data_IF_832910321087
#
_entry.id   IF_832910321087
#
_cell.length_a   1.000
_cell.length_b   1.000
_cell.length_c   1.000
_cell.angle_alpha   90.00
_cell.angle_beta   90.00
_cell.angle_gamma   90.00
#
_symmetry.space_group_name_H-M   'P 1'
#
loop_
_entity.id
_entity.type
_entity.pdbx_description
1 polymer ?
#
# COMPACT_ATOMS: atom_id res chain seq x y z
N UNK A 1 -86.90 -24.45 -51.83
CA UNK A 1 -88.02 -25.33 -51.48
C UNK A 1 -89.41 -25.16 -50.91
N UNK A 2 -89.75 -24.32 -50.40
CA UNK A 2 -91.21 -23.97 -50.01
C UNK A 2 -92.25 -23.39 -51.47
N UNK A 3 -91.41 -22.99 -52.25
CA UNK A 3 -92.70 -22.57 -53.12
C UNK A 3 -92.72 -24.11 -54.14
N UNK A 4 -91.52 -24.88 -54.09
CA UNK A 4 -91.51 -25.65 -55.31
C UNK A 4 -92.76 -26.56 -54.44
N UNK A 5 -92.28 -27.18 -53.42
CA UNK A 5 -93.41 -27.95 -52.43
C UNK A 5 -94.87 -27.58 -52.50
N UNK A 6 -95.08 -26.48 -52.63
CA UNK A 6 -96.39 -25.55 -52.47
C UNK A 6 -96.81 -26.09 -53.97
N UNK A 7 -96.14 -26.23 -54.99
CA UNK A 7 -96.30 -26.83 -56.20
C UNK A 7 -96.99 -27.96 -56.74
N UNK A 8 -95.99 -28.99 -56.53
CA UNK A 8 -95.89 -30.64 -56.34
C UNK A 8 -97.37 -31.13 -55.29
N UNK A 9 -97.45 -30.12 -54.52
CA UNK A 9 -98.92 -30.55 -53.11
C UNK A 9 -100.19 -29.90 -54.48
N UNK A 10 -99.81 -28.90 -55.23
CA UNK A 10 -101.56 -28.65 -55.95
C UNK A 10 -101.79 -29.18 -57.20
N UNK A 11 -100.23 -30.03 -57.57
CA UNK A 11 -100.62 -30.73 -58.49
C UNK A 11 -101.19 -32.45 -58.67
N UNK A 12 -100.73 -32.68 -57.71
CA UNK A 12 -100.99 -33.74 -56.39
C UNK A 12 -102.79 -34.19 -56.52
N UNK A 13 -103.67 -33.24 -56.07
CA UNK A 13 -104.50 -33.14 -56.10
C UNK A 13 -105.59 -33.27 -57.20
N UNK A 14 -105.37 -33.16 -58.11
CA UNK A 14 -106.08 -33.72 -59.80
C UNK A 14 -106.04 -34.60 -59.89
N UNK A 15 -104.87 -35.50 -59.17
CA UNK A 15 -105.10 -36.96 -59.84
C UNK A 15 -105.72 -38.27 -59.13
N UNK A 16 -106.73 -37.51 -58.39
CA UNK A 16 -107.72 -38.60 -57.49
C UNK A 16 -109.39 -38.47 -57.65
N UNK A 17 -109.73 -37.73 -58.67
CA UNK A 17 -111.52 -37.71 -59.10
C UNK A 17 -111.84 -38.39 -60.39
N UNK A 18 -112.17 -40.06 -59.55
CA UNK A 18 -112.74 -40.79 -60.97
C UNK A 18 -114.21 -39.97 -61.57
N UNK A 19 -114.17 -39.84 -62.81
CA UNK A 19 -115.28 -39.26 -63.22
C UNK A 19 -116.25 -40.70 -64.41
N UNK A 20 -117.63 -41.18 -63.44
CA UNK A 20 -118.29 -42.25 -63.71
C UNK A 20 -119.15 -41.91 -65.00
N UNK A 21 -119.27 -42.30 -66.01
CA UNK A 21 -120.57 -41.95 -67.36
C UNK A 21 -120.74 -43.68 -67.25
N UNK A 22 -122.20 -43.88 -66.50
CA UNK A 22 -122.99 -44.78 -66.96
C UNK A 22 -124.30 -44.78 -67.77
N UNK A 23 -123.95 -45.29 -69.06
CA UNK A 23 -125.30 -45.35 -69.78
C UNK A 23 -126.75 -45.92 -69.62
N UNK A 24 -128.17 -45.60 -69.58
CA UNK A 24 -128.89 -46.29 -69.47
C UNK A 24 -129.38 -45.89 -70.78
N UNK A 25 -129.91 -47.64 -71.02
CA UNK A 25 -129.81 -47.81 -72.67
C UNK A 25 -131.74 -48.12 -72.49
N UNK A 26 -132.62 -47.85 -73.46
CA UNK A 26 -133.68 -48.29 -73.35
C UNK A 26 -134.52 -48.03 -74.78
N UNK A 27 -134.16 -49.53 -75.44
CA UNK A 27 -134.83 -49.65 -77.10
C UNK A 27 -135.10 -51.02 -77.41
N UNK A 28 -136.41 -51.23 -77.73
CA UNK A 28 -136.41 -52.28 -78.06
C UNK A 28 -136.01 -52.64 -79.35
N UNK A 29 -136.06 -54.73 -79.85
CA UNK A 29 -134.70 -54.81 -80.46
C UNK A 29 -135.41 -55.19 -82.06
N UNK A 30 -134.21 -55.43 -82.80
CA UNK A 30 -134.14 -56.42 -84.14
C UNK A 30 -132.92 -56.67 -85.02
N UNK A 31 -132.85 -58.37 -84.55
CA UNK A 31 -131.92 -59.30 -84.77
C UNK A 31 -130.58 -59.62 -84.60
N UNK A 32 -129.84 -60.32 -84.79
CA UNK A 32 -128.60 -60.42 -84.57
C UNK A 32 -127.12 -60.92 -85.55
N UNK A 33 -125.98 -60.24 -85.12
CA UNK A 33 -124.60 -61.16 -85.56
C UNK A 33 -123.86 -60.38 -85.29
N UNK A 34 -123.55 -58.93 -86.09
CA UNK A 34 -122.59 -58.34 -86.21
C UNK A 34 -122.02 -57.19 -84.82
N UNK A 35 -123.14 -57.33 -83.95
CA UNK A 35 -122.35 -56.76 -82.43
C UNK A 35 -121.47 -57.60 -81.77
N UNK A 36 -121.57 -58.64 -81.82
CA UNK A 36 -120.57 -59.01 -80.34
C UNK A 36 -119.15 -58.86 -80.91
N UNK A 37 -118.59 -59.04 -82.46
CA UNK A 37 -117.43 -58.88 -83.00
C UNK A 37 -117.01 -57.45 -82.46
N UNK A 38 -117.83 -56.43 -82.48
CA UNK A 38 -117.73 -55.06 -82.35
C UNK A 38 -117.36 -54.84 -81.08
N UNK A 39 -118.16 -55.54 -80.19
CA UNK A 39 -117.91 -55.03 -78.70
C UNK A 39 -116.29 -55.85 -78.31
N UNK A 40 -115.52 -57.21 -78.89
CA UNK A 40 -114.45 -57.84 -78.57
C UNK A 40 -113.28 -56.95 -79.30
N UNK A 41 -113.50 -56.26 -80.27
CA UNK A 41 -112.57 -55.18 -80.46
C UNK A 41 -112.88 -54.13 -79.93
N UNK A 42 -113.69 -53.29 -79.87
CA UNK A 42 -113.82 -52.00 -79.03
C UNK A 42 -113.11 -52.45 -77.57
N UNK A 43 -112.91 -53.78 -76.75
CA UNK A 43 -112.44 -54.16 -75.64
C UNK A 43 -111.36 -53.92 -75.71
N UNK A 44 -110.72 -54.62 -76.81
CA UNK A 44 -109.09 -54.66 -77.28
C UNK A 44 -108.20 -53.73 -77.07
N UNK A 45 -109.15 -52.79 -77.74
CA UNK A 45 -108.60 -51.56 -78.31
C UNK A 45 -108.54 -50.64 -77.02
N UNK A 46 -109.46 -50.42 -76.10
CA UNK A 46 -109.90 -49.71 -74.87
C UNK A 46 -108.24 -50.41 -73.91
N UNK A 47 -108.08 -51.86 -74.05
CA UNK A 47 -107.37 -52.38 -73.35
C UNK A 47 -105.87 -52.05 -73.69
N UNK A 48 -105.58 -51.94 -75.00
CA UNK A 48 -104.10 -51.37 -75.87
C UNK A 48 -103.97 -49.76 -75.60
N UNK A 49 -104.96 -49.22 -75.86
CA UNK A 49 -104.90 -47.42 -74.92
C UNK A 49 -104.60 -47.38 -73.52
N UNK A 50 -105.26 -47.57 -72.83
CA UNK A 50 -104.89 -48.13 -71.26
C UNK A 50 -103.71 -48.85 -70.74
N UNK A 51 -103.17 -49.71 -71.24
CA UNK A 51 -101.96 -49.96 -71.23
C UNK A 51 -100.53 -49.53 -71.51
N UNK A 52 -101.05 -48.55 -73.01
CA UNK A 52 -100.36 -47.57 -73.30
C UNK A 52 -100.40 -46.03 -72.45
N UNK A 53 -101.05 -45.15 -71.94
CA UNK A 53 -101.08 -44.66 -70.86
C UNK A 53 -101.21 -45.09 -69.54
N UNK A 54 -100.89 -46.14 -68.90
CA UNK A 54 -100.40 -46.78 -67.92
C UNK A 54 -99.19 -46.64 -68.00
N UNK A 55 -98.52 -47.02 -69.08
CA UNK A 55 -96.81 -47.38 -69.41
C UNK A 55 -96.31 -45.97 -69.67
N UNK A 56 -97.12 -44.62 -70.11
CA UNK A 56 -96.28 -43.46 -70.45
C UNK A 56 -96.93 -43.08 -68.85
N UNK A 57 -97.62 -42.56 -67.92
CA UNK A 57 -98.25 -42.82 -66.86
C UNK A 57 -96.93 -43.11 -65.73
N UNK A 58 -96.05 -44.93 -65.90
CA UNK A 58 -95.25 -44.84 -65.09
C UNK A 58 -94.19 -44.37 -65.50
N UNK A 59 -93.99 -44.04 -67.02
CA UNK A 59 -92.62 -43.52 -67.40
C UNK A 59 -92.29 -42.37 -66.54
N UNK A 60 -93.65 -41.64 -66.84
CA UNK A 60 -93.43 -39.92 -66.08
C UNK A 60 -93.64 -39.73 -64.76
N UNK A 61 -93.46 -41.07 -64.02
CA UNK A 61 -93.33 -41.28 -62.29
C UNK A 61 -91.94 -41.27 -62.34
N UNK A 62 -91.56 -42.37 -62.71
CA UNK A 62 -89.57 -42.76 -62.63
C UNK A 62 -88.68 -41.52 -63.18
N UNK A 63 -89.38 -40.73 -64.15
CA UNK A 63 -88.97 -39.56 -64.43
C UNK A 63 -89.39 -38.73 -63.22
N UNK A 64 -89.92 -38.32 -63.11
CA UNK A 64 -90.07 -37.24 -61.79
C UNK A 64 -89.65 -37.93 -60.36
N UNK A 65 -89.57 -39.03 -60.19
CA UNK A 65 -88.95 -39.73 -58.94
C UNK A 65 -87.64 -39.12 -59.02
N UNK A 66 -86.72 -39.78 -60.32
CA UNK A 66 -85.37 -39.30 -60.31
C UNK A 66 -85.14 -38.08 -60.34
N UNK A 67 -85.83 -37.05 -60.60
CA UNK A 67 -85.40 -35.70 -60.90
C UNK A 67 -85.90 -35.06 -59.16
N UNK A 68 -86.76 -35.64 -58.57
CA UNK A 68 -87.16 -35.28 -56.96
C UNK A 68 -85.82 -36.37 -56.17
N UNK A 69 -85.08 -36.78 -56.48
CA UNK A 69 -84.14 -37.85 -55.74
C UNK A 69 -82.45 -37.12 -56.33
N UNK A 70 -82.56 -36.62 -57.39
CA UNK A 70 -80.93 -35.93 -57.70
C UNK A 70 -81.71 -34.61 -56.94
N UNK A 71 -82.52 -33.58 -57.01
CA UNK A 71 -83.03 -32.74 -55.95
C UNK A 71 -82.74 -32.36 -54.36
N UNK A 72 -82.84 -33.41 -54.19
CA UNK A 72 -82.85 -34.54 -52.63
C UNK A 72 -81.29 -34.56 -52.24
N UNK A 73 -80.82 -35.23 -53.39
CA UNK A 73 -79.01 -35.21 -53.20
C UNK A 73 -78.56 -34.66 -53.26
N UNK A 74 -78.52 -33.29 -54.32
CA UNK A 74 -77.75 -32.34 -54.06
C UNK A 74 -78.17 -30.94 -52.72
N UNK A 75 -79.66 -30.74 -52.63
CA UNK A 75 -79.94 -30.48 -51.52
C UNK A 75 -79.60 -30.66 -50.38
N UNK A 76 -79.02 -31.87 -50.19
CA UNK A 76 -78.12 -32.57 -48.91
C UNK A 76 -76.91 -32.41 -49.02
N UNK A 77 -75.79 -32.52 -50.23
CA UNK A 77 -75.08 -31.35 -50.22
C UNK A 77 -74.66 -30.47 -49.87
N UNK A 78 -75.45 -29.58 -50.18
CA UNK A 78 -75.52 -28.08 -50.08
C UNK A 78 -75.91 -27.49 -49.03
N UNK A 79 -76.70 -28.63 -47.61
CA UNK A 79 -76.80 -28.61 -46.74
C UNK A 79 -75.71 -28.87 -45.74
N UNK A 80 -75.41 -29.73 -45.86
CA UNK A 80 -73.42 -30.30 -45.51
C UNK A 80 -72.39 -28.98 -45.61
N UNK A 81 -72.12 -29.07 -46.93
CA UNK A 81 -71.13 -27.56 -47.13
C UNK A 81 -71.35 -26.22 -46.49
N UNK A 82 -72.78 -25.91 -45.98
CA UNK A 82 -72.70 -24.77 -45.24
C UNK A 82 -72.94 -24.98 -44.10
N UNK A 83 -73.35 -26.83 -43.25
CA UNK A 83 -73.12 -26.89 -42.05
C UNK A 83 -71.84 -26.57 -41.44
N UNK A 84 -70.42 -27.22 -42.56
CA UNK A 84 -69.19 -27.40 -42.57
C UNK A 84 -68.51 -25.83 -42.33
N UNK A 85 -69.03 -25.09 -43.36
CA UNK A 85 -68.55 -23.93 -43.69
C UNK A 85 -68.96 -22.74 -42.22
N UNK A 86 -70.29 -23.00 -41.56
CA UNK A 86 -70.78 -22.48 -40.37
C UNK A 86 -70.22 -22.69 -39.20
N UNK A 87 -69.94 -24.26 -39.23
CA UNK A 87 -69.17 -24.72 -37.91
C UNK A 87 -67.90 -24.35 -38.13
N UNK A 88 -67.06 -24.19 -39.14
CA UNK A 88 -65.58 -23.93 -38.75
C UNK A 88 -65.81 -22.17 -38.78
N UNK A 89 -66.53 -21.44 -39.32
CA UNK A 89 -66.65 -20.06 -38.99
C UNK A 89 -66.89 -19.62 -37.55
N UNK A 90 -68.14 -20.30 -36.80
CA UNK A 90 -68.13 -20.54 -35.33
C UNK A 90 -66.88 -21.03 -34.49
N UNK A 91 -66.11 -22.00 -35.19
CA UNK A 91 -64.66 -22.40 -34.17
C UNK A 91 -63.42 -21.13 -34.47
N UNK A 92 -63.43 -20.50 -35.54
CA UNK A 92 -62.49 -19.31 -35.68
C UNK A 92 -63.15 -18.67 -35.15
N UNK A 93 -64.42 -17.77 -35.49
CA UNK A 93 -64.78 -16.51 -34.57
C UNK A 93 -64.67 -16.93 -33.03
N UNK A 94 -64.56 -17.83 -32.44
CA UNK A 94 -64.64 -18.03 -30.83
C UNK A 94 -63.27 -18.08 -30.09
N UNK A 95 -62.18 -19.05 -30.92
CA UNK A 95 -60.91 -18.91 -30.99
C UNK A 95 -60.47 -17.41 -31.00
N UNK A 96 -60.59 -16.44 -32.05
CA UNK A 96 -60.41 -15.46 -32.13
C UNK A 96 -60.88 -13.94 -31.10
N UNK A 97 -62.06 -14.51 -31.07
CA UNK A 97 -62.95 -13.81 -29.77
C UNK A 97 -62.45 -13.99 -28.21
N UNK A 98 -61.74 -15.58 -27.99
CA UNK A 98 -61.45 -15.88 -26.56
C UNK A 98 -59.80 -15.06 -26.90
N UNK A 99 -59.24 -14.90 -27.74
CA UNK A 99 -57.73 -14.37 -27.91
C UNK A 99 -57.86 -12.91 -27.33
N UNK A 100 -58.30 -12.58 -28.21
CA UNK A 100 -59.03 -10.85 -28.14
C UNK A 100 -59.09 -10.42 -26.92
N UNK A 101 -60.24 -11.55 -26.05
CA UNK A 101 -60.29 -11.37 -24.74
C UNK A 101 -59.13 -11.37 -23.97
N UNK A 102 -58.19 -12.07 -23.76
CA UNK A 102 -56.72 -12.26 -23.25
C UNK A 102 -56.11 -11.13 -23.35
N UNK A 103 -56.11 -10.35 -24.73
CA UNK A 103 -55.57 -9.32 -25.07
C UNK A 103 -55.75 -8.80 -24.74
N UNK A 104 -57.03 -8.29 -24.66
CA UNK A 104 -57.78 -6.95 -23.57
C UNK A 104 -57.57 -7.06 -22.69
N UNK A 105 -57.57 -8.54 -21.49
CA UNK A 105 -57.21 -8.09 -20.30
C UNK A 105 -56.05 -8.09 -19.60
N UNK A 106 -54.83 -8.61 -20.37
CA UNK A 106 -53.49 -7.88 -20.27
C UNK A 106 -52.80 -6.37 -20.94
N UNK A 107 -54.07 -6.27 -21.75
CA UNK A 107 -53.67 -4.85 -21.87
C UNK A 107 -54.43 -3.56 -20.75
N UNK A 108 -55.34 -4.22 -20.36
CA UNK A 108 -56.22 -3.09 -19.03
C UNK A 108 -55.25 -3.83 -18.33
N UNK A 109 -54.49 -4.47 -18.11
CA UNK A 109 -53.58 -4.51 -16.13
C UNK A 109 -52.52 -4.21 -16.45
N UNK A 110 -51.69 -3.82 -17.46
CA UNK A 110 -50.93 -3.41 -18.24
C UNK A 110 -50.63 -2.05 -18.47
N UNK A 111 -52.15 -1.19 -18.43
CA UNK A 111 -52.16 -0.12 -18.43
C UNK A 111 -52.25 0.59 -17.25
N UNK A 112 -53.34 0.03 -16.40
CA UNK A 112 -53.20 0.18 -15.29
C UNK A 112 -52.26 0.17 -14.25
N UNK A 113 -50.99 -0.56 -14.29
CA UNK A 113 -49.51 -0.89 -13.73
C UNK A 113 -49.07 0.21 -14.14
N UNK A 114 -48.72 0.52 -15.66
CA UNK A 114 -48.15 1.94 -16.38
C UNK A 114 -48.76 3.31 -15.92
N UNK A 115 -49.79 3.08 -15.54
CA UNK A 115 -51.12 4.21 -15.17
C UNK A 115 -50.06 5.18 -13.17
N UNK A 116 -50.10 4.01 -12.66
CA UNK A 116 -49.79 3.72 -11.07
C UNK A 116 -48.34 4.53 -11.13
N UNK A 117 -47.55 3.49 -12.06
CA UNK A 117 -45.95 3.85 -12.33
C UNK A 117 -45.86 5.00 -12.52
N UNK A 118 -46.32 5.91 -14.08
CA UNK A 118 -46.26 7.04 -14.06
C UNK A 118 -46.28 7.99 -12.92
N UNK A 119 -47.36 8.01 -11.70
CA UNK A 119 -48.13 8.82 -11.64
C UNK A 119 -47.15 8.79 -9.94
N UNK A 120 -46.35 7.61 -10.07
CA UNK A 120 -45.10 7.73 -9.13
C UNK A 120 -44.02 8.17 -9.36
N UNK A 121 -43.46 8.04 -10.38
CA UNK A 121 -42.15 8.02 -10.93
C UNK A 121 -42.06 9.62 -11.01
N UNK A 122 -43.54 10.84 -11.82
CA UNK A 122 -43.64 11.78 -11.70
C UNK A 122 -43.21 12.34 -10.16
N UNK A 123 -43.96 12.06 -8.88
CA UNK A 123 -43.54 12.60 -8.02
C UNK A 123 -41.81 12.18 -7.28
N UNK A 124 -41.29 10.99 -7.69
CA UNK A 124 -40.03 10.82 -7.22
C UNK A 124 -39.30 11.73 -8.87
N UNK A 125 -39.48 11.98 -9.25
CA UNK A 125 -38.49 12.60 -10.26
C UNK A 125 -38.83 14.62 -9.46
N UNK A 126 -39.58 14.86 -9.25
CA UNK A 126 -39.88 16.03 -8.75
C UNK A 126 -38.99 15.87 -6.99
N UNK A 127 -39.25 15.52 -6.56
CA UNK A 127 -38.53 15.22 -5.02
C UNK A 127 -37.59 14.83 -5.28
N UNK A 128 -36.77 14.06 -6.42
CA UNK A 128 -35.30 13.92 -6.29
C UNK A 128 -35.03 15.13 -7.19
N UNK A 129 -35.48 15.74 -8.18
CA UNK A 129 -35.10 17.18 -8.39
C UNK A 129 -34.95 18.14 -7.63
N UNK A 130 -35.67 18.30 -6.65
CA UNK A 130 -35.75 19.35 -5.17
C UNK A 130 -34.35 18.98 -4.47
N UNK A 131 -34.17 17.99 -4.05
CA UNK A 131 -33.60 17.45 -3.43
C UNK A 131 -32.03 17.21 -4.13
N UNK A 132 -31.71 17.30 -5.63
CA UNK A 132 -30.32 17.62 -6.45
C UNK A 132 -30.47 18.83 -6.24
N UNK A 133 -31.16 19.71 -6.29
CA UNK A 133 -30.87 21.41 -6.53
C UNK A 133 -30.03 21.59 -5.29
N UNK A 134 -30.75 21.67 -4.07
CA UNK A 134 -30.05 22.01 -2.76
C UNK A 134 -29.42 20.90 -2.37
N UNK A 135 -28.28 19.68 -2.86
CA UNK A 135 -27.30 19.26 -2.66
C UNK A 135 -26.38 19.99 -3.69
N UNK A 136 -26.77 20.62 -4.31
CA UNK A 136 -25.96 21.40 -5.41
C UNK A 136 -25.53 22.80 -4.93
N UNK A 137 -26.54 23.41 -4.45
CA UNK A 137 -26.19 24.64 -3.51
C UNK A 137 -25.40 24.57 -2.58
N UNK A 138 -25.68 23.09 -1.60
CA UNK A 138 -24.87 23.33 -0.18
C UNK A 138 -23.45 22.38 -0.92
N UNK A 139 -23.18 22.14 -1.86
CA UNK A 139 -21.89 21.65 -1.82
C UNK A 139 -21.19 23.05 -2.73
N UNK A 140 -21.81 24.04 -3.10
CA UNK A 140 -21.53 25.19 -3.54
C UNK A 140 -21.12 26.10 -2.42
N UNK A 141 -21.65 26.12 -1.77
CA UNK A 141 -21.36 26.81 -0.73
C UNK A 141 -20.53 26.25 0.65
N UNK A 142 -20.30 25.00 0.59
CA UNK A 142 -19.09 24.22 1.21
C UNK A 142 -18.03 24.49 0.38
N UNK A 143 -18.14 24.14 -0.76
CA UNK A 143 -16.65 24.30 -1.20
C UNK A 143 -16.60 26.35 -1.45
N UNK A 144 -17.30 26.95 -1.16
CA UNK A 144 -16.86 28.37 -0.76
C UNK A 144 -16.49 28.57 0.63
N UNK A 145 -16.75 27.84 1.65
CA UNK A 145 -16.36 27.74 2.98
C UNK A 145 -15.04 26.68 2.99
N UNK A 146 -14.61 25.88 2.16
CA UNK A 146 -13.63 25.17 2.13
C UNK A 146 -12.88 26.21 1.16
N UNK A 147 -12.56 26.67 0.24
CA UNK A 147 -12.02 28.58 -0.30
C UNK A 147 -11.63 29.14 0.70
N UNK A 148 -12.88 29.53 1.67
CA UNK A 148 -12.23 30.56 2.31
C UNK A 148 -11.47 30.24 3.52
N UNK A 149 -11.59 28.77 4.29
CA UNK A 149 -10.56 28.24 4.81
C UNK A 149 -9.11 27.81 4.30
N UNK A 150 -9.00 27.88 2.88
CA UNK A 150 -7.65 27.27 2.31
C UNK A 150 -7.06 28.78 2.21
N UNK A 151 -7.73 29.57 1.05
CA UNK A 151 -7.27 31.01 0.67
C UNK A 151 -7.50 31.82 1.56
N UNK A 152 -6.68 31.70 3.10
CA UNK A 152 -6.43 32.80 3.88
C UNK A 152 -4.98 32.72 3.46
N UNK A 153 -4.58 34.18 3.53
CA UNK A 153 -3.28 34.54 2.65
C UNK A 153 -2.03 33.98 3.11
N UNK A 154 -2.14 33.88 4.74
CA UNK A 154 -1.19 32.75 5.33
C UNK A 154 -0.61 31.61 5.11
N UNK A 155 -1.65 31.08 4.37
CA UNK A 155 -2.18 29.39 3.80
C UNK A 155 -0.56 29.00 2.67
N UNK A 156 -0.54 29.76 2.17
CA UNK A 156 0.23 29.53 0.73
C UNK A 156 1.67 29.62 1.60
N UNK A 157 2.41 30.42 1.74
CA UNK A 157 3.72 30.75 2.48
C UNK A 157 4.34 29.40 3.11
N UNK A 158 3.12 28.83 4.47
CA UNK A 158 3.77 27.75 5.24
C UNK A 158 3.94 26.20 4.39
N UNK A 159 3.04 26.21 3.22
CA UNK A 159 2.79 25.06 2.71
C UNK A 159 3.98 24.61 1.88
N UNK A 160 4.85 25.23 1.40
CA UNK A 160 6.30 25.82 1.05
C UNK A 160 7.72 24.97 1.85
N UNK A 161 7.48 25.23 2.82
CA UNK A 161 9.18 24.91 3.69
C UNK A 161 8.80 23.84 4.52
N UNK A 162 8.24 22.84 4.60
CA UNK A 162 8.26 21.85 5.46
C UNK A 162 8.76 20.43 4.69
N UNK A 163 10.03 20.59 5.26
CA UNK A 163 10.66 19.73 3.76
C UNK A 163 12.18 19.28 3.88
N UNK A 164 11.69 18.20 5.77
CA UNK A 164 12.83 17.02 5.88
C UNK A 164 14.15 17.10 5.60
N UNK A 165 14.55 17.32 6.89
CA UNK A 165 15.58 17.30 7.94
C UNK A 165 15.68 16.16 8.50
N UNK A 166 17.17 15.03 8.41
CA UNK A 166 16.85 13.83 9.02
C UNK A 166 18.46 13.67 8.68
N UNK A 167 19.13 13.54 9.92
CA UNK A 167 20.69 13.34 9.63
C UNK A 167 20.55 12.54 11.58
N UNK A 168 21.22 11.16 10.73
CA UNK A 168 21.41 9.74 12.26
C UNK A 168 22.97 9.98 12.57
N UNK A 169 23.34 9.67 13.93
CA UNK A 169 24.74 9.76 14.48
C UNK A 169 25.52 8.68 14.78
N UNK A 170 26.72 9.18 14.35
CA UNK A 170 27.82 7.95 14.81
C UNK A 170 28.70 7.85 16.13
N UNK A 171 28.88 6.85 16.91
CA UNK A 171 29.88 7.12 17.83
C UNK A 171 31.20 6.10 17.74
N UNK A 172 31.72 6.88 17.93
CA UNK A 172 33.46 6.52 18.20
C UNK A 172 33.96 5.80 20.07
N UNK A 173 34.42 4.98 20.10
CA UNK A 173 35.02 3.93 21.32
C UNK A 173 36.60 4.15 21.62
N UNK A 174 36.95 4.98 23.16
CA UNK A 174 38.02 4.69 23.06
C UNK A 174 38.84 4.13 24.81
N UNK A 175 39.98 4.01 24.51
CA UNK A 175 40.51 3.04 25.75
C UNK A 175 41.64 4.01 26.38
N UNK A 176 42.08 3.88 27.54
CA UNK A 176 43.19 4.41 27.64
C UNK A 176 43.94 3.12 28.90
N UNK A 177 45.29 3.59 28.56
CA UNK A 177 46.96 2.60 29.55
C UNK A 177 46.48 2.31 30.85
N UNK A 178 47.84 1.34 31.68
CA UNK A 178 48.13 1.29 32.62
C UNK A 178 49.15 0.85 32.51
N UNK A 179 50.17 1.34 33.89
CA UNK A 179 51.83 1.02 33.75
C UNK A 179 52.15 0.33 34.90
N UNK A 180 53.24 -0.85 34.67
CA UNK A 180 53.95 -1.01 36.05
C UNK A 180 55.47 -1.40 36.21
N UNK A 181 56.60 -1.06 37.08
CA UNK A 181 57.53 -0.60 37.52
C UNK A 181 58.41 -2.02 38.16
N UNK A 182 59.79 -1.87 37.98
CA UNK A 182 60.90 -2.68 38.97
C UNK A 182 61.98 -3.32 38.25
N UNK A 183 62.98 -2.96 40.01
CA UNK A 183 64.58 -3.02 39.61
C UNK A 183 65.57 -3.97 40.01
N UNK A 184 66.50 -4.82 40.00
CA UNK A 184 67.29 -5.47 40.87
C UNK A 184 68.96 -5.45 40.32
N UNK A 185 69.60 -4.93 41.04
CA UNK A 185 71.13 -5.51 40.88
C UNK A 185 71.80 -5.32 42.68
N UNK A 186 72.54 -6.32 42.98
CA UNK A 186 73.33 -6.54 44.36
C UNK A 186 75.28 -5.93 44.60
N UNK A 187 75.26 -6.13 45.49
CA UNK A 187 76.65 -5.84 46.07
C UNK A 187 77.64 -6.85 46.28
N UNK A 188 78.91 -6.92 46.32
CA UNK A 188 80.37 -7.17 46.83
C UNK A 188 81.09 -7.56 48.00
N UNK A 189 81.49 -8.08 48.77
CA UNK A 189 82.42 -8.16 49.79
C UNK A 189 83.32 -9.29 49.98
N UNK A 190 84.47 -9.04 49.45
CA UNK A 190 85.49 -10.17 50.01
C UNK A 190 86.80 -9.65 50.08
N UNK A 191 86.82 -8.77 50.62
CA UNK A 191 88.44 -8.22 51.24
C UNK A 191 88.73 -8.27 52.49
N UNK A 192 87.75 -9.10 53.61
CA UNK A 192 87.98 -9.16 54.65
C UNK A 192 89.05 -10.34 55.33
N UNK A 193 90.09 -11.30 54.56
CA UNK A 193 90.35 -12.06 55.05
C UNK A 193 91.85 -12.55 54.35
N UNK A 194 92.47 -10.90 54.01
CA UNK A 194 93.81 -11.36 53.53
C UNK A 194 95.48 -10.39 54.74
N UNK A 195 94.53 -9.90 55.79
CA UNK A 195 95.49 -9.04 56.47
C UNK A 195 95.30 -9.29 57.59
N UNK A 196 95.40 -10.36 58.20
CA UNK A 196 95.46 -11.00 59.15
C UNK A 196 96.73 -11.95 59.54
N UNK A 197 97.47 -12.70 58.01
CA UNK A 197 98.18 -13.73 58.34
C UNK A 197 100.01 -13.03 58.29
N UNK A 198 100.05 -11.54 57.96
CA UNK A 198 101.36 -11.21 57.28
C UNK A 198 101.88 -10.68 58.96
N UNK A 199 101.22 -10.10 59.86
CA UNK A 199 101.51 -9.58 61.11
C UNK A 199 102.62 -10.11 62.58
N UNK A 200 103.07 -11.26 62.32
CA UNK A 200 103.50 -12.12 63.14
C UNK A 200 105.31 -12.55 63.35
N UNK A 201 106.40 -11.99 62.53
CA UNK A 201 107.30 -12.08 62.50
C UNK A 201 108.47 -11.06 62.27
N UNK A 202 109.55 -10.52 62.53
CA UNK A 202 110.37 -11.22 62.83
C UNK A 202 111.54 -10.13 63.91
N UNK A 203 112.09 -10.71 65.20
CA UNK A 203 112.92 -10.05 66.14
C UNK A 203 114.43 -10.47 66.32
N UNK A 204 115.41 -9.71 66.54
CA UNK A 204 116.98 -9.98 66.90
C UNK A 204 117.94 -10.14 66.35
N UNK A 205 119.11 -9.58 66.28
CA UNK A 205 119.57 -9.04 67.43
C UNK A 205 121.56 -8.11 67.16
N UNK A 206 121.98 -7.18 67.75
CA UNK A 206 123.29 -7.02 67.41
C UNK A 206 123.70 -5.52 68.09
N UNK A 207 123.31 -5.42 69.41
CA UNK A 207 123.38 -3.77 70.21
C UNK A 207 124.48 -4.73 70.91
N UNK A 208 125.14 -5.91 71.66
CA UNK A 208 125.65 -5.98 72.49
C UNK A 208 127.33 -6.40 71.70
N UNK A 209 127.84 -5.38 70.99
CA UNK A 209 128.97 -5.42 70.87
C UNK A 209 130.13 -4.20 70.54
N UNK A 210 129.09 -3.19 70.63
CA UNK A 210 129.77 -1.93 70.24
C UNK A 210 130.43 -1.20 71.69
N UNK A 211 130.01 -1.56 72.87
CA UNK A 211 130.43 -0.94 74.17
C UNK A 211 131.74 -1.43 74.47
N UNK A 212 132.99 -2.06 73.82
CA UNK A 212 133.84 -2.50 74.01
C UNK A 212 135.02 -1.61 73.40
N UNK A 213 134.98 -0.33 73.06
CA UNK A 213 135.85 0.07 71.38
C UNK A 213 136.97 0.80 72.08
N UNK A 214 136.35 2.23 72.34
CA UNK A 214 137.26 3.57 72.53
C UNK A 214 136.71 4.58 73.75
N UNK A 215 137.49 4.72 74.32
CA UNK A 215 137.33 5.82 74.94
C UNK A 215 139.14 6.17 75.61
N UNK A 216 139.66 7.09 74.63
CA UNK A 216 141.19 8.05 74.56
C UNK A 216 140.69 9.26 74.70
N UNK A 217 141.46 10.49 75.07
CA UNK A 217 141.30 11.73 74.79
C UNK A 217 142.27 12.57 74.45
N UNK A 218 142.30 12.40 73.21
CA UNK A 218 143.66 13.33 72.54
C UNK A 218 143.50 13.71 71.19
N UNK A 219 143.44 14.70 70.29
CA UNK A 219 142.83 13.98 68.82
C UNK A 219 143.43 15.56 67.92
N UNK A 220 144.42 14.88 67.25
CA UNK A 220 145.63 15.96 66.04
C UNK A 220 144.43 16.56 65.25
N UNK A 221 143.14 16.53 65.25
CA UNK A 221 142.54 16.23 63.75
C UNK A 221 141.67 17.55 64.00
N UNK A 222 142.20 19.14 64.63
CA UNK A 222 141.33 19.89 64.95
C UNK A 222 140.96 20.70 63.47
N UNK A 223 141.44 20.84 62.62
CA UNK A 223 141.16 21.44 61.54
C UNK A 223 140.00 21.01 60.80
N UNK A 224 140.20 19.47 60.62
CA UNK A 224 139.49 18.68 59.67
C UNK A 224 138.23 18.76 60.76
N UNK A 225 138.10 18.42 61.86
CA UNK A 225 136.84 18.49 62.59
C UNK A 225 135.83 19.80 62.95
N UNK A 226 136.62 21.03 62.67
CA UNK A 226 136.43 22.21 62.42
C UNK A 226 136.13 22.45 60.71
N UNK A 227 136.58 22.01 59.91
CA UNK A 227 135.72 21.28 58.32
C UNK A 227 134.82 20.69 58.48
N UNK A 228 134.57 19.77 59.41
CA UNK A 228 133.59 18.71 59.38
C UNK A 228 132.28 19.19 60.23
N UNK A 229 132.28 20.27 61.27
CA UNK A 229 131.57 21.06 61.71
C UNK A 229 130.89 21.74 60.65
N UNK A 230 131.96 22.80 59.79
CA UNK A 230 131.19 23.73 59.32
C UNK A 230 130.27 23.11 57.88
N UNK A 231 131.05 21.76 57.72
CA UNK A 231 130.12 20.49 56.39
C UNK A 231 128.81 20.10 57.03
N UNK A 232 129.00 19.93 58.36
CA UNK A 232 127.73 19.24 59.36
C UNK A 232 126.46 20.91 59.17
N UNK A 233 127.14 21.79 59.52
CA UNK A 233 126.66 23.39 59.33
C UNK A 233 126.04 23.14 58.02
N UNK A 234 126.50 23.23 57.16
CA UNK A 234 125.67 23.31 55.19
C UNK A 234 125.25 22.41 55.40
N UNK A 235 125.00 20.96 55.60
CA UNK A 235 124.38 19.56 55.32
C UNK A 235 123.10 19.89 56.31
N UNK A 236 123.03 20.81 58.16
CA UNK A 236 121.68 20.81 58.22
C UNK A 236 120.84 21.81 57.35
N UNK A 237 122.11 23.35 57.00
CA UNK A 237 121.07 24.16 55.97
C UNK A 237 120.38 23.77 54.55
N UNK A 238 120.97 22.62 54.58
CA UNK A 238 120.76 22.26 53.20
C UNK A 238 119.48 21.42 53.61
N UNK A 239 119.78 20.11 54.54
CA UNK A 239 118.58 19.59 55.04
C UNK A 239 117.32 20.40 55.32
N UNK A 240 117.53 21.69 56.14
CA UNK A 240 116.87 22.18 56.59
C UNK A 240 115.74 22.88 55.13
N UNK A 241 116.25 23.33 54.22
CA UNK A 241 115.98 24.13 52.73
C UNK A 241 115.52 23.31 52.25
N UNK A 242 115.75 21.57 51.53
CA UNK A 242 115.06 20.12 51.14
C UNK A 242 114.00 20.46 52.02
N UNK A 243 113.55 20.05 53.30
CA UNK A 243 112.95 19.58 53.92
C UNK A 243 111.53 20.98 53.82
N UNK A 244 112.13 22.06 53.78
CA UNK A 244 110.71 23.28 53.29
C UNK A 244 110.14 22.83 52.19
N UNK A 245 111.11 22.39 51.38
CA UNK A 245 111.10 22.47 49.66
C UNK A 245 110.27 21.41 49.30
N UNK A 246 110.54 19.81 50.12
CA UNK A 246 109.49 18.92 50.30
C UNK A 246 108.40 18.92 50.20
N UNK A 247 108.30 19.54 51.42
CA UNK A 247 106.70 20.01 52.57
C UNK A 247 106.04 21.02 51.35
N UNK A 248 106.72 22.41 50.73
CA UNK A 248 106.14 22.74 50.17
C UNK A 248 105.13 21.52 48.57
N UNK A 249 106.40 21.34 47.82
CA UNK A 249 106.23 20.87 47.04
C UNK A 249 105.06 19.12 47.71
N UNK A 250 105.25 18.47 48.22
CA UNK A 250 103.87 17.72 49.06
C UNK A 250 102.81 18.53 49.03
N UNK A 251 102.74 19.28 49.77
CA UNK A 251 101.91 20.47 49.75
C UNK A 251 100.95 20.84 48.49
N UNK A 252 101.62 21.32 47.44
CA UNK A 252 101.49 21.65 46.16
C UNK A 252 100.62 20.60 45.68
N UNK A 253 101.46 19.61 45.33
CA UNK A 253 101.01 18.17 45.02
C UNK A 253 99.57 17.45 45.12
N UNK A 254 99.40 17.69 46.24
CA UNK A 254 98.31 17.64 47.34
C UNK A 254 97.21 18.51 46.81
N UNK A 255 97.18 19.71 47.04
CA UNK A 255 96.41 20.77 46.09
C UNK A 255 95.71 20.82 45.10
N UNK A 256 96.99 20.83 44.08
CA UNK A 256 97.11 20.68 42.94
C UNK A 256 96.02 19.26 42.34
N UNK A 257 96.19 17.94 42.89
CA UNK A 257 95.59 16.88 42.67
C UNK A 257 94.29 16.78 43.25
N UNK A 258 94.12 17.47 44.51
CA UNK A 258 92.76 17.23 44.40
C UNK A 258 92.20 18.29 44.05
N UNK A 259 92.18 19.54 43.39
CA UNK A 259 91.77 20.34 42.63
C UNK A 259 91.78 19.95 41.41
N UNK A 260 92.32 18.95 41.02
CA UNK A 260 92.19 18.25 39.07
C UNK A 260 91.03 17.23 39.56
N UNK A 261 90.94 16.60 40.81
CA UNK A 261 90.15 15.91 40.82
C UNK A 261 88.63 16.09 40.92
N UNK A 262 88.48 17.36 41.77
CA UNK A 262 87.63 18.12 41.99
C UNK A 262 86.72 19.17 40.74
N UNK A 263 87.25 18.87 40.01
CA UNK A 263 87.73 19.64 38.37
C UNK A 263 86.89 18.01 37.71
N UNK A 264 87.67 17.41 37.69
CA UNK A 264 86.94 16.20 37.09
C UNK A 264 85.55 15.81 37.00
N UNK A 265 85.37 15.91 38.47
CA UNK A 265 83.94 15.54 39.32
C UNK A 265 83.51 16.40 39.01
N UNK A 266 83.33 18.07 38.71
CA UNK A 266 82.56 18.74 38.17
C UNK A 266 82.22 18.86 36.63
N UNK A 267 83.14 18.74 35.80
CA UNK A 267 83.19 18.28 34.38
C UNK A 267 82.03 17.15 34.41
N UNK A 268 82.09 15.67 34.90
CA UNK A 268 81.61 14.34 34.57
C UNK A 268 80.09 15.55 35.41
N UNK A 269 79.58 15.75 36.20
CA UNK A 269 78.19 15.99 36.70
C UNK A 269 77.86 17.12 35.54
N UNK A 270 78.57 18.42 35.24
CA UNK A 270 77.91 19.31 34.17
C UNK A 270 77.70 18.33 32.82
N UNK A 271 78.26 17.24 32.28
CA UNK A 271 77.92 16.86 30.76
C UNK A 271 77.04 15.92 31.52
N UNK A 272 76.45 15.45 32.74
CA UNK A 272 75.48 14.81 32.69
C UNK A 272 74.39 15.72 33.05
N UNK A 273 74.30 16.73 33.28
CA UNK A 273 73.04 17.93 33.49
C UNK A 273 72.96 17.80 32.04
N UNK A 274 73.98 18.54 30.98
CA UNK A 274 73.39 18.57 29.43
C UNK A 274 73.18 17.69 29.14
N UNK A 275 73.21 16.59 29.11
CA UNK A 275 72.62 15.23 28.61
C UNK A 275 71.22 14.99 29.08
N UNK A 276 70.97 14.92 30.19
CA UNK A 276 69.79 15.27 30.79
C UNK A 276 69.11 15.84 30.06
N UNK A 277 69.50 17.40 29.92
CA UNK A 277 69.17 18.55 29.45
C UNK A 277 68.24 18.47 28.01
N UNK A 278 69.04 17.90 27.11
CA UNK A 278 69.19 17.94 25.69
C UNK A 278 68.30 16.91 25.62
N UNK A 279 68.47 15.60 26.51
CA UNK A 279 67.24 14.49 26.31
C UNK A 279 65.88 14.88 26.77
N UNK A 280 65.71 15.97 27.55
CA UNK A 280 64.18 16.63 27.82
C UNK A 280 63.82 17.50 27.12
N UNK A 281 64.75 18.30 26.30
CA UNK A 281 64.41 19.25 25.06
C UNK A 281 63.95 18.19 23.83
N UNK A 282 65.03 17.95 23.48
CA UNK A 282 65.01 17.16 21.85
C UNK A 282 64.62 15.45 21.86
N UNK A 283 64.40 14.93 23.00
CA UNK A 283 63.86 13.65 22.99
C UNK A 283 62.55 13.60 21.66
N UNK A 284 62.99 11.93 21.07
CA UNK A 284 62.27 12.41 19.17
C UNK A 284 60.44 12.29 19.90
N UNK A 285 60.23 11.55 20.89
CA UNK A 285 58.57 11.20 21.76
C UNK A 285 58.02 11.93 22.60
N UNK A 286 59.20 12.49 23.12
CA UNK A 286 59.11 12.76 24.50
C UNK A 286 59.30 14.46 24.91
N UNK A 287 60.41 15.01 24.38
CA UNK A 287 60.91 16.12 23.96
C UNK A 287 60.01 17.24 24.02
N UNK A 288 60.57 18.40 25.01
CA UNK A 288 59.61 19.09 25.02
C UNK A 288 59.17 20.28 23.47
N UNK A 289 60.15 20.31 22.82
CA UNK A 289 60.01 20.30 21.49
C UNK A 289 58.20 19.81 20.81
N UNK A 290 58.80 18.49 20.90
CA UNK A 290 58.06 17.86 20.07
C UNK A 290 56.45 18.16 20.90
N UNK A 291 56.14 18.07 22.03
CA UNK A 291 55.06 18.31 22.88
C UNK A 291 54.46 19.79 22.87
N UNK A 292 55.62 20.42 22.64
CA UNK A 292 55.26 21.92 22.08
C UNK A 292 54.26 21.88 20.71
N UNK A 293 55.39 21.01 19.75
CA UNK A 293 54.54 21.18 18.42
C UNK A 293 52.89 20.38 18.37
N UNK A 294 52.57 19.44 19.39
CA UNK A 294 51.69 18.52 19.20
C UNK A 294 50.79 19.75 20.11
N UNK A 295 50.62 20.12 20.78
CA UNK A 295 50.08 20.84 21.49
C UNK A 295 49.69 22.29 20.70
N UNK A 296 50.41 22.74 19.84
CA UNK A 296 50.31 23.85 18.88
C UNK A 296 49.25 23.42 17.97
N UNK A 297 49.17 22.20 17.51
CA UNK A 297 48.52 21.44 16.10
C UNK A 297 47.49 20.93 16.98
N UNK A 298 46.93 20.48 18.17
CA UNK A 298 45.50 20.14 18.62
C UNK A 298 45.13 21.22 19.57
N UNK A 299 45.78 22.66 19.55
CA UNK A 299 44.99 24.08 19.81
C UNK A 299 44.60 24.28 18.67
N UNK A 300 45.22 24.22 17.07
CA UNK A 300 45.32 24.98 15.69
C UNK A 300 43.63 23.99 15.45
N UNK A 301 43.83 22.66 15.02
CA UNK A 301 42.60 21.39 15.39
C UNK A 301 41.16 21.84 16.16
N UNK A 302 41.45 22.60 17.50
CA UNK A 302 40.46 22.71 18.07
C UNK A 302 39.98 23.92 18.07
N UNK A 303 40.46 25.31 17.66
CA UNK A 303 39.60 26.35 16.94
C UNK A 303 39.09 26.34 15.88
N UNK A 304 39.70 25.51 14.66
CA UNK A 304 38.68 25.12 13.60
C UNK A 304 37.57 23.93 13.56
N UNK A 305 37.80 23.36 14.39
CA UNK A 305 36.49 22.57 15.14
C UNK A 305 35.64 23.56 15.55
N UNK A 306 36.07 24.23 16.35
CA UNK A 306 35.34 25.22 17.64
C UNK A 306 34.34 26.15 16.63
N UNK A 307 35.07 26.71 15.35
CA UNK A 307 34.62 27.76 14.68
C UNK A 307 33.75 26.83 13.76
N UNK A 308 34.14 25.87 12.96
CA UNK A 308 32.89 25.25 12.09
C UNK A 308 31.97 24.69 13.25
N UNK A 309 31.96 23.82 14.04
CA UNK A 309 30.44 23.34 15.11
C UNK A 309 29.47 25.40 15.38
N UNK A 310 30.67 26.21 15.56
CA UNK A 310 29.92 27.07 16.15
C UNK A 310 29.02 28.02 14.88
N UNK A 311 29.61 27.91 13.52
CA UNK A 311 28.68 27.85 12.53
C UNK A 311 27.71 27.21 11.92
N UNK A 312 28.02 26.01 12.15
CA UNK A 312 26.91 25.18 12.01
C UNK A 312 25.51 25.38 13.08
N UNK A 313 25.84 25.67 14.45
CA UNK A 313 24.94 25.64 15.25
C UNK A 313 24.02 26.61 15.13
N UNK A 314 24.97 28.26 14.47
CA UNK A 314 24.14 29.23 14.06
C UNK A 314 22.98 29.02 13.37
N UNK A 315 23.29 28.35 11.76
CA UNK A 315 23.11 27.89 10.79
C UNK A 315 21.50 27.34 11.06
N UNK A 316 22.41 26.03 12.05
CA UNK A 316 20.57 25.15 12.72
C UNK A 316 19.89 25.85 13.49
N UNK A 317 20.20 26.73 14.49
CA UNK A 317 19.50 27.53 14.86
C UNK A 317 18.68 28.56 14.18
N UNK A 318 19.06 28.75 13.00
CA UNK A 318 18.35 29.73 12.30
C UNK A 318 17.73 29.15 11.74
N UNK A 319 17.63 28.10 10.96
CA UNK A 319 17.08 27.07 10.39
C UNK A 319 15.53 26.87 11.71
N UNK A 320 16.07 26.63 12.92
CA UNK A 320 14.40 26.48 13.63
C UNK A 320 14.03 26.80 13.93
N UNK A 321 14.39 28.71 14.14
CA UNK A 321 13.94 29.70 14.16
C UNK A 321 13.44 29.69 13.06
N UNK A 322 13.29 29.97 11.44
CA UNK A 322 12.11 29.63 10.62
C UNK A 322 11.24 28.84 10.74
N UNK A 323 11.15 27.21 10.97
CA UNK A 323 11.11 25.92 11.08
C UNK A 323 9.39 26.54 12.62
N UNK A 324 10.00 27.02 13.33
CA UNK A 324 9.25 27.60 14.57
C UNK A 324 8.05 28.49 14.03
N UNK A 325 8.57 29.37 13.54
CA UNK A 325 7.60 30.66 12.75
C UNK A 325 6.30 30.13 11.90
N UNK A 326 7.36 29.26 10.66
CA UNK A 326 6.62 28.36 9.95
C UNK A 326 5.21 27.90 10.82
N UNK A 327 6.04 26.77 11.52
CA UNK A 327 4.98 25.70 12.55
C UNK A 327 3.68 26.53 13.02
N UNK A 328 4.01 27.94 13.52
CA UNK A 328 2.78 28.57 14.29
C UNK A 328 2.17 29.13 13.50
N UNK A 329 2.36 29.71 12.38
CA UNK A 329 1.55 30.16 11.11
C UNK A 329 0.74 28.82 10.74
N UNK A 330 1.37 27.89 10.80
CA UNK A 330 0.48 26.71 10.33
C UNK A 330 -0.57 26.35 11.16
N UNK A 331 0.14 26.33 12.50
CA UNK A 331 -1.34 26.45 13.74
C UNK A 331 -2.28 27.25 13.68
N UNK A 332 -1.63 28.37 13.45
CA UNK A 332 -3.14 29.63 13.45
C UNK A 332 -4.13 29.32 12.18
N UNK A 333 -3.21 28.99 11.16
CA UNK A 333 -3.98 28.62 9.94
C UNK A 333 -4.89 27.64 10.13
N UNK A 334 -4.65 26.70 10.53
CA UNK A 334 -5.41 25.23 11.08
C UNK A 334 -6.53 25.87 11.76
N UNK A 335 -6.09 26.60 12.81
CA UNK A 335 -7.38 27.20 13.37
C UNK A 335 -8.55 27.50 13.16
N UNK A 336 -7.79 28.96 12.33
CA UNK A 336 -8.85 29.67 11.51
C UNK A 336 -9.82 28.86 10.53
N UNK A 337 -9.28 28.08 10.17
CA UNK A 337 -9.56 26.77 8.84
C UNK A 337 -11.04 26.12 9.50
N UNK A 338 -10.29 25.79 10.99
CA UNK A 338 -11.18 24.66 11.64
C UNK A 338 -12.29 25.76 12.16
N UNK A 339 -12.37 26.82 12.39
CA UNK A 339 -13.51 27.49 12.66
C UNK A 339 -14.21 27.88 12.06
N UNK A 340 -13.63 28.15 10.85
CA UNK A 340 -14.86 29.00 9.12
C UNK A 340 -15.56 27.51 9.42
N UNK A 341 -15.28 26.03 9.17
CA UNK A 341 -15.80 25.19 9.00
C UNK A 341 -16.60 24.66 10.33
N UNK A 342 -16.39 24.36 11.14
CA UNK A 342 -17.09 24.56 12.38
C UNK A 342 -18.54 25.73 11.87
N UNK A 343 -18.40 26.98 11.84
CA UNK A 343 -19.26 28.22 11.92
C UNK A 343 -20.17 27.72 10.47
N UNK A 344 -20.03 27.48 9.46
CA UNK A 344 -20.63 26.76 8.47
C UNK A 344 -21.58 25.52 8.80
N UNK A 345 -20.87 24.36 9.27
CA UNK A 345 -21.84 23.19 9.62
C UNK A 345 -22.76 23.34 11.17
N UNK A 346 -22.25 24.41 11.79
CA UNK A 346 -23.17 24.93 12.83
C UNK A 346 -24.38 25.92 12.22
N UNK A 347 -24.39 26.36 11.20
CA UNK A 347 -25.07 27.29 10.53
C UNK A 347 -26.04 26.29 9.58
N UNK A 348 -25.89 25.51 9.39
CA UNK A 348 -26.49 24.06 8.68
C UNK A 348 -27.22 23.60 9.49
N UNK A 349 -26.58 23.06 10.93
CA UNK A 349 -27.30 22.53 12.11
C UNK A 349 -28.24 22.94 12.82
N UNK A 350 -28.78 24.49 12.37
CA UNK A 350 -29.49 25.11 12.82
C UNK A 350 -30.48 25.21 11.57
N UNK A 351 -30.43 25.16 10.66
CA UNK A 351 -31.12 25.83 9.47
C UNK A 351 -31.90 24.16 9.13
N UNK A 352 -32.72 23.20 10.09
CA UNK A 352 -33.73 21.96 10.28
C UNK A 352 -34.28 21.94 9.15
N UNK A 353 -34.61 22.63 7.89
CA UNK A 353 -35.01 22.69 6.46
C UNK A 353 -34.11 21.76 5.51
N UNK A 354 -32.79 21.70 5.99
CA UNK A 354 -31.36 21.57 4.92
C UNK A 354 -30.75 19.99 5.42
N UNK A 355 -31.06 19.23 6.32
CA UNK A 355 -30.29 18.17 6.76
C UNK A 355 -31.55 17.20 5.89
N UNK A 356 -31.89 16.99 5.07
CA UNK A 356 -32.69 16.02 4.50
C UNK A 356 -31.97 14.25 3.99
N UNK A 357 -31.07 14.05 5.06
CA UNK A 357 -30.76 13.04 5.43
C UNK A 357 -31.09 12.07 6.39
N UNK A 358 -31.69 12.38 7.38
CA UNK A 358 -32.33 11.70 8.68
C UNK A 358 -33.56 11.66 8.68
N UNK A 359 -34.05 10.36 8.69
CA UNK A 359 -36.07 10.26 9.11
C UNK A 359 -36.58 9.78 7.51
N UNK A 360 -35.65 9.35 6.49
CA UNK A 360 -36.30 8.01 6.27
C UNK A 360 -35.89 6.98 6.62
N UNK A 361 -36.89 6.30 7.50
CA UNK A 361 -36.05 5.33 8.07
C UNK A 361 -36.09 3.97 7.00
N UNK A 362 -35.11 3.32 6.53
CA UNK A 362 -34.85 2.44 5.67
C UNK A 362 -35.96 1.45 5.92
N UNK A 363 -37.41 1.47 5.53
CA UNK A 363 -37.69 -0.28 5.82
C UNK A 363 -36.96 -0.49 4.36
N UNK A 364 -36.46 -1.77 4.51
CA UNK A 364 -35.87 -2.70 3.11
C UNK A 364 -37.38 -2.66 2.02
N UNK A 365 -37.17 -1.97 1.47
CA UNK A 365 -37.86 -2.08 -0.09
C UNK A 365 -37.24 -2.98 -0.27
N UNK A 366 -38.29 -4.65 -0.70
CA UNK A 366 -37.66 -5.51 -1.78
C UNK A 366 -36.75 -5.06 -3.05
N UNK A 367 -36.21 -5.86 -3.24
CA UNK A 367 -35.55 -5.48 -4.28
C UNK A 367 -35.88 -6.66 -5.16
N UNK A 368 -36.76 -5.92 -5.79
CA UNK A 368 -37.61 -6.69 -7.03
C UNK A 368 -36.93 -6.15 -8.13
N UNK A 369 -35.89 -6.95 -8.26
CA UNK A 369 -35.03 -7.22 -9.73
C UNK A 369 -35.80 -6.83 -11.08
N UNK A 370 -35.89 -5.48 -11.33
CA UNK A 370 -36.36 -5.92 -13.17
C UNK A 370 -36.10 -6.57 -13.86
N UNK A 371 -37.22 -7.75 -13.45
CA UNK A 371 -37.56 -9.10 -14.97
C UNK A 371 -38.05 -7.76 -15.56
N UNK A 372 -37.00 -7.53 -17.18
CA UNK A 372 -36.77 -7.11 -18.55
C UNK A 372 -38.12 -8.27 -18.40
N UNK A 373 -38.88 -7.19 -19.64
CA UNK A 373 -40.07 -8.39 -20.23
C UNK A 373 -39.17 -9.54 -20.83
N UNK A 374 -40.46 -10.62 -21.08
CA UNK A 374 -39.64 -11.94 -22.02
C UNK A 374 -39.84 -11.35 -23.25
N UNK A 375 -37.62 -11.35 -23.95
CA UNK A 375 -38.04 -11.11 -25.37
C UNK A 375 -38.83 -11.87 -26.33
N UNK A 376 -39.69 -11.48 -26.75
CA UNK A 376 -40.64 -11.97 -27.86
C UNK A 376 -39.63 -12.99 -28.87
N UNK A 377 -40.23 -14.31 -28.21
CA UNK A 377 -39.77 -15.23 -29.18
C UNK A 377 -40.35 -15.14 -31.17
N UNK A 378 -38.98 -15.09 -31.87
CA UNK A 378 -39.15 -14.85 -33.35
C UNK A 378 -39.34 -16.54 -33.34
N UNK A 379 -40.79 -17.02 -33.06
CA UNK A 379 -40.65 -18.38 -34.10
C UNK A 379 -41.51 -18.06 -35.51
N UNK A 380 -40.85 -19.24 -36.73
CA UNK A 380 -40.88 -18.80 -37.99
C UNK A 380 -42.28 -19.31 -38.49
#
# INVERSE_FOLDING_TARGET
MAKTLAKVSRESASFFAPKAALLAVSGEPESQSGGVFGIFKGTRDTYVSNFEALRDAEKAKVEAHGEIVALKSKGAEEMDAIFTMTNEAISDTTADLATKRSQLTESQGTFESTTTFHANLEKDCEEKSKINVNRKMLQAQEAAAISKAVNSDDAFEASGKVGSTQAEFIQLSEVHKHETAGLTEQRRPQVLRFLADVARIEHSDRLARIAAVVGDKSNPFEKVTSEIDAMQGHITKEAEADLKKQTWCESEQGTNTQTASNKASEIVSLEGCIGELETRLDSPETGLKVNLSTAEADLTANQEVQATETSMRQAETAEYQKSVGDLQVAQELITKGTKVLKDYYNSLAKDDAVLLQVSSAHKDEPEDAATLPPKAAESS
#
